data_IF_847832634904
#
_entry.id   IF_847832634904
#
_cell.length_a   1.000
_cell.length_b   1.000
_cell.length_c   1.000
_cell.angle_alpha   90.00
_cell.angle_beta   90.00
_cell.angle_gamma   90.00
#
_symmetry.space_group_name_H-M   'P 1'
#
loop_
_entity.id
_entity.type
_entity.pdbx_description
1 polymer ?
#
# COMPACT_ATOMS: atom_id res chain seq x y z
N UNK A 1 -27.39 42.20 -42.86
CA UNK A 1 -26.72 43.11 -41.63
C UNK A 1 -27.16 42.77 -40.41
N UNK A 2 -26.26 42.29 -39.60
CA UNK A 2 -25.23 42.58 -38.72
C UNK A 2 -26.25 43.06 -37.68
N UNK A 3 -26.54 42.58 -36.18
CA UNK A 3 -25.54 42.10 -35.16
C UNK A 3 -25.68 40.96 -34.23
N UNK A 4 -25.36 40.04 -34.56
CA UNK A 4 -24.68 39.44 -33.24
C UNK A 4 -24.81 40.03 -31.74
N UNK A 5 -24.21 39.30 -30.54
CA UNK A 5 -23.68 39.23 -29.06
C UNK A 5 -24.87 39.61 -27.67
N UNK A 6 -25.31 38.72 -27.03
CA UNK A 6 -24.50 38.07 -26.02
C UNK A 6 -25.54 36.94 -25.30
N UNK A 7 -25.62 35.73 -25.83
CA UNK A 7 -25.45 34.60 -24.77
C UNK A 7 -24.65 33.83 -23.79
N UNK A 8 -24.50 34.65 -22.66
CA UNK A 8 -23.16 34.34 -21.75
C UNK A 8 -22.92 32.77 -21.54
N UNK A 9 -22.57 32.01 -22.05
CA UNK A 9 -22.59 30.67 -21.48
C UNK A 9 -21.54 30.67 -20.60
N UNK A 10 -21.94 30.62 -19.34
CA UNK A 10 -20.82 30.17 -17.82
C UNK A 10 -20.71 28.86 -18.30
N UNK A 11 -19.90 28.63 -18.44
CA UNK A 11 -19.42 27.11 -18.19
C UNK A 11 -18.58 26.57 -17.10
N UNK A 12 -19.40 26.18 -16.40
CA UNK A 12 -19.21 25.62 -15.20
C UNK A 12 -18.19 24.71 -15.49
N UNK A 13 -16.63 25.34 -15.53
CA UNK A 13 -15.74 23.70 -15.01
C UNK A 13 -16.29 23.50 -13.79
N UNK A 14 -16.90 21.92 -13.91
CA UNK A 14 -16.74 20.93 -13.03
C UNK A 14 -15.22 20.52 -13.20
N UNK A 15 -14.57 20.92 -12.03
CA UNK A 15 -13.45 20.40 -11.03
C UNK A 15 -13.91 19.01 -10.48
N UNK A 16 -13.72 18.21 -11.07
CA UNK A 16 -14.00 16.73 -10.47
C UNK A 16 -13.19 16.58 -9.67
N UNK A 17 -13.08 17.11 -8.84
CA UNK A 17 -12.00 16.43 -7.47
C UNK A 17 -11.90 14.84 -7.44
N UNK A 18 -10.84 14.51 -8.22
CA UNK A 18 -10.88 13.17 -7.72
C UNK A 18 -10.45 12.92 -6.35
N UNK A 19 -11.41 11.80 -5.73
CA UNK A 19 -11.37 10.95 -4.79
C UNK A 19 -9.90 11.27 -4.51
N UNK A 20 -9.42 11.54 -3.05
CA UNK A 20 -8.04 10.74 -2.85
C UNK A 20 -8.16 9.14 -2.63
N UNK A 21 -7.55 8.27 -3.52
CA UNK A 21 -7.50 7.19 -3.57
C UNK A 21 -7.15 6.46 -2.33
N UNK A 22 -7.27 5.58 -1.50
CA UNK A 22 -7.17 5.01 -0.52
C UNK A 22 -6.73 3.25 -1.18
N UNK A 23 -5.22 3.12 -0.88
CA UNK A 23 -4.45 2.22 -1.32
C UNK A 23 -4.44 1.66 -0.12
N UNK A 24 -5.36 0.22 -0.08
CA UNK A 24 -4.92 -0.93 0.57
C UNK A 24 -4.28 -1.98 0.34
N UNK A 25 -2.70 -2.63 0.93
CA UNK A 25 -2.13 -3.22 0.43
C UNK A 25 -2.18 -4.44 1.79
N UNK A 26 -2.29 -5.62 1.80
CA UNK A 26 -2.20 -6.79 2.51
C UNK A 26 -0.46 -7.37 2.61
N UNK A 27 0.23 -7.82 3.72
CA UNK A 27 1.40 -8.46 3.99
C UNK A 27 1.31 -9.36 4.11
N UNK A 28 2.41 -10.49 3.71
CA UNK A 28 2.47 -11.87 3.77
C UNK A 28 3.77 -12.60 3.09
N UNK A 29 3.79 -11.83 2.10
CA UNK A 29 5.00 -12.49 1.36
C UNK A 29 6.42 -12.45 1.84
N UNK A 30 7.50 -13.72 2.09
CA UNK A 30 8.59 -13.53 2.28
C UNK A 30 9.43 -12.59 1.53
N UNK A 31 9.88 -11.63 1.68
CA UNK A 31 10.56 -10.50 1.12
C UNK A 31 12.47 -11.32 1.17
N UNK A 32 13.05 -11.50 2.56
CA UNK A 32 13.94 -12.22 3.51
C UNK A 32 13.84 -12.34 4.72
N UNK A 33 14.43 -13.49 5.26
CA UNK A 33 14.23 -14.11 6.44
C UNK A 33 13.94 -15.19 6.00
N UNK A 34 13.79 -16.40 7.12
CA UNK A 34 13.54 -17.39 6.94
C UNK A 34 12.02 -18.42 7.12
N UNK A 35 10.90 -17.56 7.42
CA UNK A 35 9.60 -17.71 7.38
C UNK A 35 8.46 -17.46 6.43
N UNK A 36 7.64 -18.14 5.68
CA UNK A 36 6.54 -17.64 4.76
C UNK A 36 4.95 -17.97 5.68
N UNK A 37 4.86 -17.19 6.21
CA UNK A 37 3.60 -17.13 6.61
C UNK A 37 2.17 -17.84 5.69
N UNK A 38 1.10 -18.34 5.99
CA UNK A 38 0.13 -18.98 5.57
C UNK A 38 -0.75 -17.94 4.87
N UNK A 39 -0.98 -17.05 5.48
CA UNK A 39 -1.90 -16.05 5.87
C UNK A 39 -1.64 -14.29 5.96
N UNK A 40 -2.11 -13.38 5.77
CA UNK A 40 -1.64 -12.11 6.05
C UNK A 40 -1.79 -11.67 7.04
N UNK A 41 -0.86 -10.96 7.30
CA UNK A 41 -1.17 -10.51 9.06
C UNK A 41 -0.69 -9.03 9.27
N UNK A 42 -0.73 -8.26 8.32
CA UNK A 42 -1.08 -7.11 8.40
C UNK A 42 -1.38 -5.96 7.09
N UNK A 43 -1.95 -4.97 6.98
CA UNK A 43 -2.42 -4.26 5.88
C UNK A 43 -1.96 -2.98 6.38
N UNK A 44 -1.16 -2.35 5.11
CA UNK A 44 -1.03 -1.10 5.27
C UNK A 44 -1.51 -0.02 4.01
N UNK A 45 -2.82 0.74 4.72
CA UNK A 45 -3.68 1.69 3.72
C UNK A 45 -2.91 2.97 3.73
N UNK A 46 -2.51 3.47 2.40
CA UNK A 46 -1.65 4.94 2.26
C UNK A 46 -3.65 5.64 1.53
N UNK A 47 -3.31 6.82 2.15
CA UNK A 47 -4.39 7.63 1.53
C UNK A 47 -2.89 8.83 1.54
N UNK A 48 -3.27 10.04 0.12
CA UNK A 48 -3.22 10.87 -0.07
C UNK A 48 -2.72 11.50 -1.64
N UNK A 49 -1.88 12.54 -2.27
CA UNK A 49 -1.15 12.30 -3.43
C UNK A 49 -0.52 13.43 -3.29
N UNK A 50 0.69 13.96 -4.12
CA UNK A 50 1.15 14.87 -4.34
C UNK A 50 2.27 14.76 -2.90
N UNK A 51 2.69 15.98 -1.97
CA UNK A 51 3.57 15.65 -0.61
C UNK A 51 3.00 14.88 0.56
N UNK A 52 1.65 15.01 0.95
CA UNK A 52 1.33 14.53 1.57
C UNK A 52 0.00 13.26 1.56
N UNK A 53 0.54 12.30 2.17
CA UNK A 53 0.22 11.39 2.63
C UNK A 53 0.15 10.76 3.96
N UNK A 54 -1.32 10.02 4.76
CA UNK A 54 -1.82 9.77 5.49
C UNK A 54 -1.78 7.69 5.24
N UNK A 55 -0.99 7.44 6.46
CA UNK A 55 -0.66 6.15 6.68
C UNK A 55 -1.51 5.26 7.70
N UNK A 56 -1.90 4.09 7.30
CA UNK A 56 -2.67 3.55 8.56
C UNK A 56 -2.18 1.92 8.53
N UNK A 57 -1.28 1.54 9.68
CA UNK A 57 -1.04 0.39 9.72
C UNK A 57 -1.72 -0.37 10.44
N UNK A 58 -2.12 -1.46 10.45
CA UNK A 58 -2.94 -2.53 11.46
C UNK A 58 -1.90 -3.96 11.41
N UNK A 59 -2.20 -4.40 12.07
CA UNK A 59 -1.51 -5.70 12.84
C UNK A 59 -2.38 -7.03 13.04
N UNK A 60 -2.45 -8.40 12.88
CA UNK A 60 -3.19 -9.07 12.88
C UNK A 60 -2.17 -10.61 13.28
N UNK A 61 -3.06 -10.85 14.23
CA UNK A 61 -2.63 -12.30 14.76
C UNK A 61 -0.88 -12.63 14.48
N UNK A 62 -0.35 -11.74 15.07
CA UNK A 62 1.13 -11.65 14.94
C UNK A 62 1.59 -12.64 16.03
N UNK A 63 1.12 -12.80 17.06
CA UNK A 63 1.40 -13.69 18.45
C UNK A 63 0.60 -15.40 17.82
N UNK A 64 0.47 -15.75 17.10
CA UNK A 64 -0.48 -16.77 16.81
C UNK A 64 0.26 -17.29 15.36
N UNK A 65 0.81 -16.13 14.49
CA UNK A 65 1.32 -16.68 13.28
C UNK A 65 2.82 -16.80 13.25
N UNK A 66 3.44 -15.95 14.16
CA UNK A 66 4.69 -16.10 14.82
C UNK A 66 5.19 -16.25 16.20
N UNK A 67 5.53 -15.75 16.88
CA UNK A 67 5.62 -16.02 18.47
C UNK A 67 5.02 -14.51 18.91
N UNK A 68 4.50 -15.23 20.46
CA UNK A 68 3.94 -14.22 21.60
C UNK A 68 4.13 -12.64 21.42
N UNK A 69 5.95 -12.79 21.40
CA UNK A 69 6.06 -11.60 21.81
C UNK A 69 6.74 -10.84 20.16
N UNK A 70 6.19 -11.18 19.27
CA UNK A 70 5.89 -11.02 17.66
C UNK A 70 5.63 -9.28 17.33
N UNK A 71 6.38 -8.72 16.69
CA UNK A 71 6.36 -7.17 16.69
C UNK A 71 6.14 -6.95 15.28
N UNK A 72 5.67 -5.86 14.86
CA UNK A 72 6.06 -4.99 13.54
C UNK A 72 7.06 -4.19 13.91
N UNK A 73 8.23 -3.62 13.72
CA UNK A 73 9.18 -2.78 13.91
C UNK A 73 9.53 -1.88 13.05
N UNK A 74 9.25 -2.38 11.73
CA UNK A 74 9.39 -0.81 10.39
C UNK A 74 8.60 -0.80 9.92
N UNK A 75 8.56 -0.77 8.73
CA UNK A 75 8.10 -0.40 7.00
C UNK A 75 9.25 0.18 6.63
N UNK A 76 9.94 -0.32 5.21
CA UNK A 76 11.24 -0.19 4.59
C UNK A 76 10.55 0.69 3.73
N UNK A 77 10.57 2.02 3.11
CA UNK A 77 9.84 2.09 1.77
C UNK A 77 11.03 2.72 0.64
N UNK A 78 11.01 2.38 -0.08
CA UNK A 78 11.60 2.16 -1.38
C UNK A 78 10.59 3.50 -2.51
N UNK A 79 11.85 4.47 -2.25
CA UNK A 79 11.16 5.60 -3.51
C UNK A 79 12.53 5.96 -4.19
N UNK A 80 11.88 6.17 -5.48
CA UNK A 80 13.16 6.79 -6.65
C UNK A 80 13.71 8.11 -6.45
N UNK A 81 13.56 8.37 -4.67
CA UNK A 81 14.32 9.47 -4.55
C UNK A 81 14.95 9.37 -2.86
N UNK A 82 15.44 10.15 -2.79
CA UNK A 82 15.84 9.61 -0.95
C UNK A 82 15.36 10.95 -0.39
N UNK A 83 14.30 11.30 -0.63
CA UNK A 83 13.31 12.38 0.41
C UNK A 83 13.30 11.60 1.73
N UNK A 84 13.01 12.20 2.47
CA UNK A 84 12.83 11.92 4.48
C UNK A 84 11.76 12.77 4.44
N UNK A 85 10.23 12.11 4.97
CA UNK A 85 9.18 13.13 5.39
C UNK A 85 9.50 13.36 6.56
N UNK A 86 8.67 14.74 6.86
CA UNK A 86 8.43 14.96 7.94
C UNK A 86 7.24 13.99 8.61
N UNK A 87 7.05 13.79 10.02
CA UNK A 87 6.17 12.62 10.37
C UNK A 87 5.56 13.51 11.15
N UNK A 88 3.95 13.72 11.44
CA UNK A 88 2.84 14.58 12.29
C UNK A 88 1.58 13.70 12.61
N UNK A 89 0.92 14.18 13.12
CA UNK A 89 -0.48 13.39 13.37
C UNK A 89 -0.19 11.44 13.96
N UNK A 90 0.50 11.10 14.76
CA UNK A 90 0.88 9.87 15.31
C UNK A 90 -0.52 9.64 16.30
N UNK A 91 -1.50 8.80 15.68
CA UNK A 91 -2.07 8.17 16.86
C UNK A 91 -2.06 6.20 16.63
N UNK A 92 -2.74 5.89 17.48
CA UNK A 92 -2.68 4.15 17.61
C UNK A 92 -1.47 4.07 19.24
N UNK A 93 -1.31 2.54 18.66
CA UNK A 93 -0.39 1.89 19.60
C UNK A 93 0.88 1.81 19.42
N UNK A 94 1.41 2.36 18.16
CA UNK A 94 3.30 2.52 18.24
C UNK A 94 3.50 3.62 17.85
N UNK A 95 4.86 4.21 18.78
CA UNK A 95 5.50 5.70 17.69
C UNK A 95 5.76 5.53 16.36
N UNK A 96 6.08 6.39 15.53
CA UNK A 96 6.46 6.98 14.38
C UNK A 96 7.81 7.36 14.53
N UNK A 97 8.52 6.99 14.11
CA UNK A 97 9.92 7.72 13.21
C UNK A 97 10.43 7.60 12.06
N UNK A 98 11.48 8.16 11.56
CA UNK A 98 11.98 8.02 10.49
C UNK A 98 13.00 7.89 10.57
N UNK A 99 13.85 6.80 9.55
CA UNK A 99 15.59 7.02 9.87
C UNK A 99 15.94 6.27 8.63
N UNK A 100 16.98 6.70 7.92
CA UNK A 100 17.94 6.70 6.93
C UNK A 100 18.31 4.86 7.19
N UNK A 101 18.44 4.55 6.26
CA UNK A 101 18.46 3.14 5.96
C UNK A 101 17.21 1.92 6.00
N UNK A 102 16.70 1.88 4.56
CA UNK A 102 15.37 1.08 4.77
C UNK A 102 16.03 -0.53 4.67
N UNK A 103 15.42 -1.29 4.84
CA UNK A 103 14.93 -2.51 4.24
C UNK A 103 16.32 -3.70 3.98
N UNK A 104 15.81 -4.80 3.52
CA UNK A 104 16.73 -6.29 2.97
C UNK A 104 17.84 -5.71 1.79
N UNK A 105 18.99 -5.48 2.26
CA UNK A 105 20.07 -5.62 1.01
C UNK A 105 20.31 -3.96 0.37
N UNK A 106 19.67 -3.25 1.52
CA UNK A 106 19.89 -1.71 0.61
C UNK A 106 18.93 -1.24 0.04
N UNK A 107 18.51 -1.73 -0.19
CA UNK A 107 17.00 -1.50 -1.63
C UNK A 107 16.12 -0.30 -1.06
N UNK A 108 15.91 -0.15 -0.01
CA UNK A 108 14.99 1.09 0.35
C UNK A 108 15.99 1.98 0.81
N UNK A 109 15.37 3.40 0.30
CA UNK A 109 15.85 4.75 0.82
C UNK A 109 15.71 5.05 2.37
N UNK A 110 14.29 4.78 2.70
CA UNK A 110 14.39 5.02 4.45
C UNK A 110 13.27 4.06 5.12
N UNK A 111 12.84 3.96 6.26
CA UNK A 111 12.19 3.60 7.12
C UNK A 111 11.47 4.59 7.93
N UNK A 112 9.92 4.10 8.15
CA UNK A 112 8.84 4.47 9.47
C UNK A 112 9.50 3.76 10.26
N UNK A 113 9.88 3.97 11.42
CA UNK A 113 10.48 3.78 13.23
C UNK A 113 9.16 2.83 13.96
N UNK A 114 8.88 1.91 14.19
CA UNK A 114 7.30 1.98 14.76
C UNK A 114 7.77 1.51 16.32
N UNK A 115 9.33 1.73 16.70
CA UNK A 115 9.47 1.38 17.75
C UNK A 115 10.62 2.48 18.30
N UNK A 116 10.23 2.85 19.97
CA UNK A 116 9.96 3.56 21.15
C UNK A 116 10.76 3.13 22.17
N UNK A 117 11.38 4.19 22.81
CA UNK A 117 11.47 3.77 23.97
C UNK A 117 10.72 2.66 24.95
N UNK A 118 11.37 1.92 25.94
CA UNK A 118 10.83 1.07 27.06
C UNK A 118 9.88 0.30 26.30
N UNK A 119 9.94 -0.49 25.34
CA UNK A 119 9.41 -1.19 24.07
C UNK A 119 7.75 -0.90 23.84
N UNK A 120 7.85 0.39 23.10
CA UNK A 120 6.73 0.82 22.50
C UNK A 120 6.86 0.37 21.04
N UNK A 121 6.21 -1.01 20.79
CA UNK A 121 6.18 -1.36 19.72
C UNK A 121 4.73 -1.53 18.77
N UNK A 122 4.52 -2.08 17.99
CA UNK A 122 3.07 -2.61 17.50
C UNK A 122 3.11 -4.48 17.30
N UNK A 123 2.20 -4.35 18.12
CA UNK A 123 2.37 -5.90 18.69
C UNK A 123 0.81 -6.61 17.83
N UNK A 124 0.20 -7.26 18.06
CA UNK A 124 -0.69 -8.34 17.59
C UNK A 124 -2.13 -7.56 17.83
N UNK A 125 -3.19 -7.20 16.63
CA UNK A 125 -4.14 -6.83 16.75
C UNK A 125 -4.03 -5.26 17.44
N UNK A 126 -3.49 -4.65 16.66
CA UNK A 126 -3.18 -3.09 17.00
C UNK A 126 -3.00 -2.39 15.93
N UNK A 127 -3.13 -0.99 15.95
CA UNK A 127 -3.00 0.04 14.87
C UNK A 127 -2.22 1.44 15.20
N UNK A 128 -1.93 1.82 14.34
CA UNK A 128 -1.19 2.63 14.18
C UNK A 128 -1.30 3.75 12.74
N UNK A 129 -1.90 4.98 13.00
CA UNK A 129 -2.15 5.62 11.76
C UNK A 129 -1.07 7.25 11.82
N UNK A 130 -0.13 7.42 11.15
CA UNK A 130 0.52 8.91 10.97
C UNK A 130 -0.04 9.64 9.52
N UNK A 131 0.70 10.99 9.71
CA UNK A 131 0.81 11.78 8.22
C UNK A 131 2.15 11.93 8.32
N UNK A 132 2.52 11.48 7.22
CA UNK A 132 3.85 11.75 6.21
C UNK A 132 4.24 13.12 5.20
N UNK A 133 4.67 14.03 5.63
CA UNK A 133 4.97 15.17 4.50
C UNK A 133 6.29 15.33 3.96
N UNK A 134 6.29 15.23 2.45
CA UNK A 134 7.36 15.28 1.78
C UNK A 134 7.45 17.01 1.57
N UNK A 135 9.18 16.79 0.96
CA UNK A 135 9.72 18.01 1.02
C UNK A 135 9.13 18.46 -0.83
N UNK A 136 9.08 17.22 -1.57
CA UNK A 136 8.23 17.15 -2.99
C UNK A 136 7.66 16.39 -2.85
N UNK A 137 7.09 16.36 -4.11
CA UNK A 137 5.53 15.36 -4.68
C UNK A 137 6.19 13.74 -4.77
N UNK A 138 5.86 13.05 -4.00
CA UNK A 138 6.07 11.81 -4.62
C UNK A 138 4.89 10.90 -5.18
N UNK A 139 4.85 9.90 -5.65
CA UNK A 139 3.50 8.84 -5.72
C UNK A 139 4.16 7.19 -4.98
N UNK A 140 2.99 6.53 -4.77
CA UNK A 140 2.89 5.24 -4.22
C UNK A 140 2.14 4.48 -5.46
N UNK A 141 3.00 3.59 -6.17
CA UNK A 141 2.37 3.26 -7.39
C UNK A 141 2.03 1.46 -7.10
N UNK A 142 2.16 0.83 -6.06
CA UNK A 142 2.80 -0.33 -5.62
C UNK A 142 3.72 -0.71 -5.18
N UNK A 143 4.38 -1.78 -3.97
CA UNK A 143 5.14 -2.75 -4.04
C UNK A 143 6.42 -1.83 -3.33
N UNK A 144 6.28 -0.39 -2.88
CA UNK A 144 7.41 0.68 -2.49
C UNK A 144 7.41 0.17 -0.89
N UNK A 145 6.81 -0.59 -0.74
CA UNK A 145 7.09 -0.73 0.93
C UNK A 145 7.21 -2.25 1.45
N UNK A 146 7.91 -2.37 2.32
CA UNK A 146 8.33 -3.91 2.98
C UNK A 146 7.98 -3.33 4.85
N UNK A 147 7.33 -4.72 5.42
CA UNK A 147 7.39 -4.69 6.76
C UNK A 147 8.02 -5.51 7.44
N UNK A 148 8.99 -4.79 8.42
CA UNK A 148 10.13 -5.87 9.38
C UNK A 148 9.20 -6.28 10.51
N UNK A 149 8.96 -7.80 11.05
CA UNK A 149 8.75 -8.51 11.89
C UNK A 149 9.66 -9.09 12.72
N UNK A 150 9.68 -8.79 13.80
CA UNK A 150 10.88 -8.78 15.02
C UNK A 150 10.37 -10.26 16.04
N UNK A 151 11.09 -10.83 16.18
CA UNK A 151 10.96 -11.77 17.68
C UNK A 151 9.99 -13.66 16.97
N UNK A 152 10.35 -13.36 15.85
CA UNK A 152 9.09 -14.03 14.57
C UNK A 152 10.03 -15.85 15.56
N UNK A 153 10.78 -16.19 16.69
CA UNK A 153 10.40 -17.53 17.39
C UNK A 153 11.64 -18.14 16.89
N UNK A 154 11.06 -19.50 16.84
CA UNK A 154 12.05 -20.98 16.55
C UNK A 154 12.04 -20.72 15.16
N UNK A 155 11.24 -19.68 14.11
CA UNK A 155 11.55 -19.77 12.43
C UNK A 155 12.52 -19.07 12.31
N UNK A 156 13.13 -17.76 13.82
CA UNK A 156 14.26 -16.85 13.41
C UNK A 156 14.34 -15.59 14.19
N UNK A 157 15.44 -15.18 13.95
CA UNK A 157 15.25 -13.39 14.39
C UNK A 157 14.48 -12.52 13.84
N UNK A 158 14.22 -12.51 12.94
CA UNK A 158 13.41 -11.33 12.21
C UNK A 158 13.17 -11.58 10.39
N UNK A 159 12.13 -11.09 10.13
CA UNK A 159 12.38 -11.36 8.88
C UNK A 159 11.44 -9.81 7.74
N UNK A 160 11.48 -9.48 6.98
CA UNK A 160 10.65 -8.67 6.11
C UNK A 160 9.88 -9.33 4.72
N UNK A 161 8.84 -8.55 4.73
CA UNK A 161 7.74 -9.04 4.17
C UNK A 161 7.52 -8.07 3.29
N UNK A 162 6.90 -8.15 2.18
CA UNK A 162 6.40 -7.22 1.24
C UNK A 162 4.14 -7.91 0.99
N UNK A 163 3.76 -7.25 0.10
CA UNK A 163 2.44 -7.07 -0.34
C UNK A 163 2.37 -8.33 -0.56
N UNK A 164 1.02 -9.03 -0.18
CA UNK A 164 0.33 -10.38 -1.26
C UNK A 164 -0.61 -9.52 -2.61
N UNK A 165 0.63 -9.69 -3.14
CA UNK A 165 0.05 -9.02 -4.47
C UNK A 165 -1.28 -9.52 -5.01
N UNK A 166 -2.48 -8.94 -5.37
CA UNK A 166 -3.66 -9.60 -5.22
C UNK A 166 -3.61 -10.54 -6.89
N UNK A 167 -3.70 -11.61 -6.97
CA UNK A 167 -3.49 -12.64 -7.97
C UNK A 167 -5.00 -12.19 -8.21
N UNK A 168 -4.67 -11.78 -9.20
CA UNK A 168 -6.25 -11.39 -9.86
C UNK A 168 -6.95 -12.45 -9.76
N UNK A 169 -8.12 -12.46 -9.22
CA UNK A 169 -8.78 -13.57 -8.93
C UNK A 169 -9.34 -14.37 -9.93
N UNK A 170 -9.24 -15.64 -10.54
CA UNK A 170 -9.66 -16.67 -11.36
C UNK A 170 -10.58 -16.39 -12.17
N UNK A 171 -11.84 -15.89 -11.18
CA UNK A 171 -13.58 -15.29 -12.07
C UNK A 171 -12.88 -14.48 -12.88
N UNK A 172 -12.16 -12.83 -12.94
CA UNK A 172 -11.80 -11.76 -13.43
C UNK A 172 -11.16 -12.70 -14.95
N UNK A 173 -10.39 -13.77 -14.81
CA UNK A 173 -9.69 -13.81 -15.98
C UNK A 173 -10.77 -14.77 -16.57
N UNK A 174 -12.27 -15.49 -16.12
CA UNK A 174 -13.31 -16.21 -16.43
C UNK A 174 -13.90 -15.37 -17.40
N UNK A 175 -14.29 -14.30 -16.43
CA UNK A 175 -15.35 -12.81 -17.20
C UNK A 175 -14.50 -12.57 -18.26
N UNK A 176 -12.91 -11.97 -18.51
CA UNK A 176 -12.48 -11.51 -19.45
C UNK A 176 -12.50 -12.78 -20.76
N UNK A 177 -12.23 -13.73 -20.60
CA UNK A 177 -12.31 -15.02 -21.32
C UNK A 177 -14.10 -15.41 -22.03
N UNK A 178 -14.79 -15.10 -20.94
CA UNK A 178 -16.17 -15.00 -21.60
C UNK A 178 -16.41 -13.78 -22.34
N UNK A 179 -16.40 -12.72 -22.19
CA UNK A 179 -16.21 -11.51 -22.82
C UNK A 179 -15.60 -11.87 -24.31
N UNK A 180 -14.47 -12.64 -24.14
CA UNK A 180 -13.68 -12.50 -25.30
C UNK A 180 -14.39 -13.80 -26.14
N UNK A 181 -15.13 -14.95 -25.66
CA UNK A 181 -15.67 -15.97 -26.29
C UNK A 181 -16.98 -15.13 -26.63
N UNK A 182 -17.61 -14.49 -26.17
CA UNK A 182 -19.11 -13.70 -26.79
C UNK A 182 -18.67 -12.76 -28.03
N UNK A 183 -17.23 -12.31 -28.19
CA UNK A 183 -17.25 -11.33 -29.21
C UNK A 183 -16.91 -12.31 -30.14
N UNK A 184 -16.14 -13.00 -29.94
CA UNK A 184 -15.42 -14.36 -31.41
C UNK A 184 -17.07 -14.85 -31.73
N UNK A 185 -18.11 -15.79 -31.01
CA UNK A 185 -19.35 -15.75 -31.67
C UNK A 185 -20.10 -14.82 -32.47
N UNK A 186 -20.08 -13.27 -31.95
CA UNK A 186 -20.47 -12.72 -32.83
C UNK A 186 -19.91 -12.21 -34.21
N UNK A 187 -18.80 -12.37 -33.74
CA UNK A 187 -18.05 -11.96 -35.06
C UNK A 187 -18.46 -13.13 -36.24
N UNK A 188 -18.08 -14.01 -35.70
CA UNK A 188 -18.65 -15.86 -36.65
C UNK A 188 -19.92 -15.56 -37.38
N UNK A 189 -20.62 -15.21 -37.00
CA UNK A 189 -22.25 -14.81 -37.58
C UNK A 189 -22.06 -13.65 -38.54
N UNK A 190 -21.67 -13.09 -38.31
CA UNK A 190 -21.31 -11.60 -39.33
C UNK A 190 -20.86 -12.55 -40.51
N UNK A 191 -20.01 -13.55 -40.00
CA UNK A 191 -19.29 -13.80 -41.69
C UNK A 191 -20.07 -14.93 -42.34
N UNK A 192 -21.44 -15.20 -41.61
CA UNK A 192 -22.62 -16.30 -42.24
C UNK A 192 -23.18 -15.62 -43.31
N UNK A 193 -23.47 -14.64 -43.24
CA UNK A 193 -24.52 -13.52 -43.88
C UNK A 193 -24.07 -12.27 -44.91
N UNK A 194 -22.71 -12.78 -45.97
CA UNK A 194 -22.35 -13.23 -46.96
C UNK A 194 -21.92 -14.01 -47.68
#
# INVERSE_FOLDING_TARGET
>A
MTKLFKALLVSISLLIAAPAMANTEEYGTLLSGSFQPAESFASLTVEGSGSIYNFTLSAFDLNTIFSSNAFIGAIAVDLSSSLLPAISNIFGDSPVGVSTAGGPGGAFEFRFDLTGPRQARLTSNETVSWTATFAQPVSFVGNEFALHVQNIGAQGDSAWYVNTSPVPEPETYAMMLAGLGFMGFVSRRKKSIK
#
